data_IF_978590977900
#
_entry.id   IF_978590977900
#
_cell.length_a   1.000
_cell.length_b   1.000
_cell.length_c   1.000
_cell.angle_alpha   90.00
_cell.angle_beta   90.00
_cell.angle_gamma   90.00
#
_symmetry.space_group_name_H-M   'P 1'
#
loop_
_entity.id
_entity.type
_entity.pdbx_description
1 polymer ?
#
# COMPACT_ATOMS: atom_id res chain seq x y z
N UNK A 1 -87.33 1.87 -2.03
CA UNK A 1 -86.85 1.93 -0.73
C UNK A 1 -85.76 2.85 -0.48
N UNK A 2 -85.51 3.89 0.60
CA UNK A 2 -85.62 5.09 0.92
C UNK A 2 -84.26 5.46 0.53
N UNK A 3 -84.03 6.80 0.52
CA UNK A 3 -82.81 7.58 0.33
C UNK A 3 -82.77 8.33 2.14
N UNK A 4 -81.85 8.59 2.66
CA UNK A 4 -81.95 9.16 3.96
C UNK A 4 -80.55 10.00 3.94
N UNK A 5 -81.01 11.26 3.93
CA UNK A 5 -80.18 11.86 4.68
C UNK A 5 -79.93 12.26 5.77
N UNK A 6 -78.56 12.36 5.76
CA UNK A 6 -78.05 12.87 7.21
C UNK A 6 -77.44 13.81 7.52
N UNK A 7 -78.42 15.27 7.60
CA UNK A 7 -77.43 16.69 7.52
C UNK A 7 -77.33 16.92 9.32
N UNK A 8 -76.13 16.93 9.15
CA UNK A 8 -74.82 17.39 10.35
C UNK A 8 -74.37 18.50 10.81
N UNK A 9 -75.62 19.34 11.12
CA UNK A 9 -74.96 21.33 10.80
C UNK A 9 -74.37 21.29 12.71
N UNK A 10 -72.77 21.31 12.57
CA UNK A 10 -72.27 21.97 13.96
C UNK A 10 -71.30 23.68 13.34
N UNK A 11 -71.97 23.86 14.32
CA UNK A 11 -71.58 25.25 14.72
C UNK A 11 -69.85 25.84 14.81
N UNK A 12 -69.73 26.96 13.68
CA UNK A 12 -68.64 27.80 13.64
C UNK A 12 -68.31 28.53 14.73
N UNK A 13 -67.56 28.36 15.52
CA UNK A 13 -66.77 29.33 16.49
C UNK A 13 -65.59 30.34 15.74
N UNK A 14 -66.00 31.33 15.20
CA UNK A 14 -64.83 32.39 14.49
C UNK A 14 -64.02 32.90 16.03
N UNK A 15 -63.36 32.15 16.07
CA UNK A 15 -61.78 32.19 16.91
C UNK A 15 -60.87 33.69 15.86
N UNK A 16 -60.62 34.59 16.51
CA UNK A 16 -59.62 35.37 15.67
C UNK A 16 -58.75 34.88 15.29
N UNK A 17 -58.11 34.92 14.37
CA UNK A 17 -56.87 34.64 13.48
C UNK A 17 -55.45 35.27 14.00
N UNK A 18 -54.94 35.02 14.88
CA UNK A 18 -53.58 35.77 14.92
C UNK A 18 -52.85 35.49 14.42
N UNK A 19 -51.69 36.09 13.53
CA UNK A 19 -50.90 36.29 12.41
C UNK A 19 -50.21 34.47 12.82
N UNK A 20 -49.41 34.38 12.10
CA UNK A 20 -48.51 33.34 12.60
C UNK A 20 -47.23 34.03 12.97
N UNK A 21 -46.57 32.97 14.24
CA UNK A 21 -45.35 33.67 15.25
C UNK A 21 -44.37 33.70 13.89
N UNK A 22 -43.27 34.71 13.32
CA UNK A 22 -42.69 34.61 13.35
C UNK A 22 -41.51 33.99 14.10
N UNK A 23 -40.32 33.34 12.62
CA UNK A 23 -39.64 32.47 12.93
C UNK A 23 -38.27 33.07 13.34
N UNK A 24 -37.55 32.59 14.05
CA UNK A 24 -36.41 33.60 14.77
C UNK A 24 -35.75 33.82 13.71
N UNK A 25 -34.86 34.54 13.88
CA UNK A 25 -33.76 35.01 12.94
C UNK A 25 -33.15 34.35 12.98
N UNK A 26 -31.95 33.47 11.86
CA UNK A 26 -31.43 32.57 11.44
C UNK A 26 -29.95 33.10 12.40
N UNK A 27 -29.22 32.20 13.06
CA UNK A 27 -27.84 32.92 13.65
C UNK A 27 -26.83 33.20 12.33
N UNK A 28 -26.24 33.71 12.30
CA UNK A 28 -24.93 33.80 11.53
C UNK A 28 -24.46 32.95 11.28
N UNK A 29 -23.94 32.45 10.15
CA UNK A 29 -23.08 31.57 9.90
C UNK A 29 -21.58 31.82 10.57
N UNK A 30 -21.18 30.30 11.03
CA UNK A 30 -19.72 30.53 12.14
C UNK A 30 -18.53 31.00 11.49
N UNK A 31 -17.60 31.75 11.63
CA UNK A 31 -16.30 32.48 10.72
C UNK A 31 -15.70 30.92 10.74
N UNK A 32 -15.28 31.35 9.11
CA UNK A 32 -14.80 30.71 8.31
C UNK A 32 -13.22 30.58 9.23
N UNK A 33 -12.83 29.52 9.43
CA UNK A 33 -11.71 28.93 10.03
C UNK A 33 -10.52 29.54 9.34
N UNK A 34 -9.31 30.53 9.88
CA UNK A 34 -8.30 30.77 8.46
C UNK A 34 -8.11 29.57 7.99
N UNK A 35 -7.48 29.99 6.91
CA UNK A 35 -7.41 28.61 5.79
C UNK A 35 -5.46 29.17 5.40
N UNK A 36 -5.06 29.35 6.81
CA UNK A 36 -3.48 29.12 7.19
C UNK A 36 -3.60 27.33 6.88
N UNK A 37 -3.20 26.82 5.57
CA UNK A 37 -2.74 25.67 5.47
C UNK A 37 -0.83 25.69 6.09
N UNK A 38 -0.94 24.81 7.23
CA UNK A 38 0.30 24.70 7.51
C UNK A 38 1.23 24.48 6.75
N UNK A 39 1.96 25.67 6.38
CA UNK A 39 2.94 25.25 5.50
C UNK A 39 4.48 24.58 6.24
N UNK A 40 3.94 23.20 5.53
CA UNK A 40 5.37 22.01 5.75
C UNK A 40 6.47 23.00 5.92
N UNK A 41 7.06 22.59 7.32
CA UNK A 41 8.90 22.97 6.75
C UNK A 41 9.36 22.68 5.46
N UNK A 42 10.29 23.42 4.94
CA UNK A 42 10.59 23.02 3.41
C UNK A 42 11.21 21.83 3.51
N UNK A 43 10.86 20.57 2.90
CA UNK A 43 11.27 18.99 3.30
C UNK A 43 12.45 19.19 2.42
N UNK A 44 13.82 19.15 3.35
CA UNK A 44 15.32 19.33 3.02
C UNK A 44 15.52 17.84 2.52
N UNK A 45 16.12 17.57 1.44
CA UNK A 45 16.15 16.29 0.86
C UNK A 45 17.63 15.66 2.01
N UNK A 46 16.90 14.85 2.39
CA UNK A 46 17.66 13.64 3.73
C UNK A 46 18.34 12.64 3.04
N UNK A 47 19.60 12.56 3.11
CA UNK A 47 20.70 11.44 2.64
C UNK A 47 20.90 10.28 4.14
N UNK A 48 20.91 9.12 4.24
CA UNK A 48 21.04 8.32 5.16
C UNK A 48 22.02 7.31 4.91
N UNK A 49 23.39 7.25 5.51
CA UNK A 49 24.28 6.65 5.40
C UNK A 49 23.59 5.10 6.50
N UNK A 50 23.27 4.20 5.46
CA UNK A 50 22.58 2.91 6.02
C UNK A 50 23.53 1.86 5.52
N UNK A 51 23.61 0.73 6.25
CA UNK A 51 24.32 -0.34 5.50
C UNK A 51 24.28 -0.80 4.30
N UNK A 52 24.80 -1.74 3.28
CA UNK A 52 24.64 -1.71 2.46
C UNK A 52 23.98 -2.91 1.67
N UNK A 53 22.55 -2.71 2.23
CA UNK A 53 21.33 -3.79 1.92
C UNK A 53 20.98 -4.27 0.89
N UNK A 54 20.83 -5.45 1.00
CA UNK A 54 19.97 -6.16 0.05
C UNK A 54 17.88 -5.94 0.47
N UNK A 55 17.53 -5.15 -0.72
CA UNK A 55 15.92 -4.77 -0.52
C UNK A 55 15.19 -5.39 -1.12
N UNK A 56 14.02 -6.29 -0.50
CA UNK A 56 13.07 -7.05 -0.90
C UNK A 56 11.92 -6.62 -0.60
N UNK A 57 11.04 -5.77 -1.87
CA UNK A 57 9.41 -5.67 -1.80
C UNK A 57 8.75 -6.95 -2.12
N UNK A 58 8.29 -7.29 -1.09
CA UNK A 58 7.04 -8.37 -1.39
C UNK A 58 5.62 -8.01 -1.43
N UNK A 59 5.07 -7.79 -2.72
CA UNK A 59 3.29 -7.78 -2.36
C UNK A 59 2.61 -8.58 -2.43
N UNK A 60 1.77 -9.31 -1.26
CA UNK A 60 0.93 -9.88 -1.90
C UNK A 60 -0.49 -9.46 -1.91
N UNK A 61 -0.80 -9.74 -3.32
CA UNK A 61 -2.11 -8.82 -3.85
C UNK A 61 -3.37 -9.46 -3.27
N UNK A 62 -4.21 -8.03 -2.82
CA UNK A 62 -5.36 -8.44 -2.27
C UNK A 62 -5.51 -9.18 -0.72
N UNK A 63 -4.14 -8.97 -0.20
CA UNK A 63 -4.21 -9.76 0.91
C UNK A 63 -4.68 -8.67 2.51
N UNK A 64 -5.43 -9.15 3.09
CA UNK A 64 -6.29 -8.16 4.55
C UNK A 64 -5.11 -8.51 5.87
N UNK A 65 -4.92 -7.67 6.59
CA UNK A 65 -4.55 -8.13 7.96
C UNK A 65 -5.06 -9.29 8.42
N UNK A 66 -6.34 -9.35 8.72
CA UNK A 66 -7.19 -10.12 9.21
C UNK A 66 -7.04 -11.54 8.97
N UNK A 67 -6.57 -11.54 7.75
CA UNK A 67 -6.18 -12.94 7.21
C UNK A 67 -4.79 -13.86 7.40
N UNK A 68 -3.78 -12.88 8.51
CA UNK A 68 -2.96 -13.31 8.87
C UNK A 68 -2.61 -14.26 10.15
N UNK A 69 -4.50 -14.02 11.13
CA UNK A 69 -5.11 -14.37 12.18
C UNK A 69 -5.18 -15.86 11.60
N UNK A 70 -5.81 -16.12 10.51
CA UNK A 70 -6.57 -17.30 10.46
C UNK A 70 -6.05 -18.39 9.65
N UNK A 71 -4.89 -17.85 8.72
CA UNK A 71 -4.38 -18.54 7.73
C UNK A 71 -3.22 -19.18 8.31
N UNK A 72 -2.53 -20.00 7.93
CA UNK A 72 -1.39 -20.79 8.88
C UNK A 72 0.35 -19.84 8.00
N UNK A 73 0.19 -19.11 8.31
CA UNK A 73 1.69 -18.38 7.93
C UNK A 73 2.72 -18.55 8.82
N UNK A 74 3.42 -19.45 9.29
CA UNK A 74 4.65 -19.60 9.46
C UNK A 74 5.81 -18.44 9.39
N UNK A 75 6.07 -18.24 7.97
CA UNK A 75 7.40 -17.26 7.46
C UNK A 75 7.06 -16.23 7.47
N UNK A 76 5.51 -15.77 7.09
CA UNK A 76 5.46 -14.53 7.70
C UNK A 76 4.99 -13.64 9.12
N UNK A 77 5.00 -14.82 9.92
CA UNK A 77 4.74 -14.83 11.85
C UNK A 77 6.04 -14.49 12.00
N UNK A 78 7.23 -15.22 11.43
CA UNK A 78 8.55 -15.09 11.90
C UNK A 78 8.94 -13.63 11.37
N UNK A 79 8.51 -13.13 10.42
CA UNK A 79 9.07 -11.75 9.86
C UNK A 79 8.64 -11.06 11.08
N UNK A 80 7.17 -10.49 11.06
CA UNK A 80 6.33 -9.70 12.22
C UNK A 80 7.09 -9.88 13.48
N UNK A 81 7.15 -10.94 13.50
CA UNK A 81 7.73 -11.37 15.18
C UNK A 81 9.05 -11.01 15.82
N UNK A 82 10.01 -10.54 14.61
CA UNK A 82 10.81 -9.90 14.83
C UNK A 82 11.36 -8.98 14.00
N UNK A 83 10.16 -7.84 13.75
CA UNK A 83 9.98 -6.93 12.53
C UNK A 83 9.14 -5.79 13.11
N UNK A 84 9.35 -4.51 12.22
CA UNK A 84 8.04 -4.03 12.45
C UNK A 84 7.29 -3.81 11.64
N UNK A 85 5.71 -3.71 11.93
CA UNK A 85 4.96 -3.72 11.15
C UNK A 85 3.51 -2.95 12.13
N UNK A 86 2.48 -3.28 10.73
CA UNK A 86 1.13 -2.21 11.52
C UNK A 86 0.24 -3.42 10.72
N UNK A 87 -0.97 -3.48 11.08
CA UNK A 87 -2.41 -3.85 10.52
C UNK A 87 -3.02 -3.10 10.26
N UNK A 88 -2.71 -1.86 10.24
CA UNK A 88 -3.90 -0.80 10.17
C UNK A 88 -3.31 0.35 8.95
N UNK A 89 -2.17 -0.30 8.29
CA UNK A 89 -1.72 0.33 7.25
C UNK A 89 -2.56 0.45 6.03
N UNK A 90 -2.65 1.70 5.51
CA UNK A 90 -3.50 1.98 4.50
C UNK A 90 -3.41 2.29 2.93
N UNK A 91 -4.17 1.56 2.21
CA UNK A 91 -4.19 2.08 0.41
C UNK A 91 -4.30 3.16 0.08
N UNK A 92 -4.33 3.28 -0.99
CA UNK A 92 -4.70 4.51 -1.91
C UNK A 92 -6.02 4.41 -2.62
N UNK A 93 -6.81 5.49 -3.13
CA UNK A 93 -8.02 5.29 -3.70
C UNK A 93 -7.56 5.38 -5.03
N UNK A 94 -8.50 4.33 -6.46
CA UNK A 94 -9.19 3.52 -5.89
C UNK A 94 -7.91 2.68 -5.70
N UNK A 95 -8.48 1.78 -4.62
CA UNK A 95 -8.27 0.32 -4.19
C UNK A 95 -7.70 -1.05 -4.48
N UNK A 96 -7.05 -0.65 -5.82
CA UNK A 96 -7.15 -1.47 -7.35
C UNK A 96 -5.67 -1.21 -7.23
N UNK A 97 -5.01 -2.57 -7.46
CA UNK A 97 -3.71 -2.86 -8.27
C UNK A 97 -2.77 -2.15 -8.92
N UNK A 98 -3.15 -1.73 -10.30
CA UNK A 98 -2.36 -0.83 -10.11
C UNK A 98 -1.86 0.40 -10.21
N UNK A 99 -3.04 1.40 -9.66
CA UNK A 99 -2.75 2.82 -9.00
C UNK A 99 -2.01 2.52 -7.58
N UNK A 100 -2.74 1.52 -6.75
CA UNK A 100 -1.79 1.30 -5.57
C UNK A 100 -0.37 0.74 -5.56
N UNK A 101 -0.10 0.05 -6.48
CA UNK A 101 1.59 -0.61 -6.96
C UNK A 101 2.02 0.51 -7.56
N UNK A 102 1.36 1.97 -7.84
CA UNK A 102 2.23 2.69 -8.72
C UNK A 102 2.48 4.01 -7.26
N UNK A 103 1.37 3.91 -6.68
CA UNK A 103 1.73 4.70 -5.08
C UNK A 103 3.12 3.81 -4.37
N UNK A 104 2.89 3.05 -4.17
CA UNK A 104 4.38 2.30 -3.55
C UNK A 104 4.83 1.96 -4.31
N UNK A 105 5.79 2.01 -6.09
CA UNK A 105 6.47 2.50 -5.76
C UNK A 105 7.55 4.06 -6.54
N UNK A 106 6.23 4.85 -6.37
CA UNK A 106 6.37 6.17 -6.72
C UNK A 106 6.54 7.09 -5.28
N UNK A 107 6.20 6.70 -4.35
CA UNK A 107 6.26 7.74 -2.96
C UNK A 107 4.84 8.97 -2.62
N UNK A 108 4.08 8.70 -3.78
CA UNK A 108 3.03 9.79 -3.82
C UNK A 108 1.91 8.72 -4.35
N UNK A 109 0.56 9.85 -4.32
CA UNK A 109 -1.11 9.21 -4.69
C UNK A 109 -1.44 9.31 -6.22
N UNK A 110 -2.38 8.78 -6.43
CA UNK A 110 -2.87 8.78 -8.13
C UNK A 110 -3.04 10.16 -8.35
N UNK A 111 -3.23 11.49 -7.45
CA UNK A 111 -3.66 12.49 -8.36
C UNK A 111 -2.25 13.08 -8.24
N UNK A 112 -1.22 12.40 -8.35
CA UNK A 112 0.38 12.86 -8.88
C UNK A 112 1.23 12.09 -9.48
N UNK A 113 1.32 10.26 -9.73
CA UNK A 113 1.05 9.82 -10.50
C UNK A 113 0.27 9.72 -12.04
N UNK A 114 -0.49 9.61 -11.71
CA UNK A 114 -2.05 9.86 -12.74
C UNK A 114 -1.99 8.46 -13.65
N UNK A 115 -1.11 7.38 -12.62
CA UNK A 115 -2.05 6.19 -13.32
C UNK A 115 -3.14 5.45 -12.07
N UNK A 116 -4.17 5.77 -13.17
CA UNK A 116 -5.92 6.09 -12.70
C UNK A 116 -6.64 4.39 -12.84
N UNK A 117 -6.27 3.68 -13.77
CA UNK A 117 -6.95 2.70 -14.64
C UNK A 117 -6.30 1.24 -13.72
N UNK A 118 -6.84 0.11 -14.05
CA UNK A 118 -6.47 -1.24 -13.47
C UNK A 118 -6.22 -2.47 -14.33
N UNK A 119 -6.98 -2.10 -15.85
CA UNK A 119 -6.87 -3.16 -16.72
C UNK A 119 -5.38 -2.84 -17.54
N UNK A 120 -5.22 -3.69 -18.33
CA UNK A 120 -3.76 -3.25 -19.80
C UNK A 120 -4.58 -2.25 -20.87
N UNK A 121 -3.56 -0.99 -20.69
CA UNK A 121 -4.09 -0.34 -21.40
C UNK A 121 -3.13 -0.11 -21.91
N UNK A 122 -1.46 -0.28 -22.94
CA UNK A 122 -0.62 0.00 -23.01
C UNK A 122 -0.81 1.32 -24.48
N UNK A 123 -1.81 2.12 -24.84
CA UNK A 123 -2.05 2.94 -25.20
C UNK A 123 -2.00 4.51 -24.34
N UNK A 124 -2.44 4.06 -23.18
CA UNK A 124 -2.07 4.85 -22.43
C UNK A 124 -0.39 5.00 -21.42
N UNK A 125 0.08 4.38 -21.84
CA UNK A 125 2.09 4.45 -21.69
C UNK A 125 2.21 4.22 -20.14
N UNK A 126 3.35 5.09 -19.52
CA UNK A 126 4.00 4.17 -18.65
C UNK A 126 3.97 5.55 -17.64
N UNK A 127 4.04 5.16 -16.45
CA UNK A 127 4.12 6.11 -15.04
C UNK A 127 5.24 7.02 -15.45
N UNK A 128 5.27 8.33 -15.33
CA UNK A 128 5.97 9.43 -15.59
C UNK A 128 6.49 10.11 -14.55
N UNK A 129 6.72 9.82 -13.25
CA UNK A 129 7.02 10.04 -12.07
C UNK A 129 8.18 9.35 -11.73
N UNK A 130 9.00 9.62 -10.95
CA UNK A 130 10.15 8.64 -10.32
C UNK A 130 9.95 7.51 -9.34
N UNK A 131 10.09 6.19 -10.07
CA UNK A 131 9.80 5.04 -8.89
C UNK A 131 11.29 4.90 -8.17
N UNK A 132 11.62 3.84 -7.37
CA UNK A 132 12.13 3.62 -6.53
C UNK A 132 13.53 3.37 -7.99
N UNK A 133 12.79 2.27 -8.43
CA UNK A 133 13.58 1.67 -9.52
C UNK A 133 14.23 3.00 -10.74
N UNK A 134 13.68 3.74 -10.91
CA UNK A 134 14.87 4.59 -11.69
C UNK A 134 15.49 5.27 -10.67
N UNK A 135 15.51 5.93 -9.52
CA UNK A 135 16.33 6.32 -8.61
C UNK A 135 17.19 5.32 -8.24
N UNK A 136 17.18 4.12 -7.87
CA UNK A 136 18.24 3.21 -7.83
C UNK A 136 19.02 2.83 -8.74
N UNK A 137 18.53 2.54 -10.21
CA UNK A 137 18.73 2.54 -11.40
C UNK A 137 20.41 3.47 -12.15
N UNK A 138 19.61 4.95 -11.10
CA UNK A 138 20.66 6.16 -11.79
C UNK A 138 21.59 6.39 -10.88
N UNK A 139 21.48 5.49 -10.02
CA UNK A 139 22.60 5.32 -9.15
C UNK A 139 23.45 3.81 -9.36
N UNK A 140 23.25 3.35 -10.63
CA UNK A 140 23.88 1.72 -10.72
C UNK A 140 23.90 0.75 -9.52
N UNK A 141 23.10 0.57 -9.14
CA UNK A 141 22.29 -0.43 -8.12
C UNK A 141 21.55 -1.09 -9.13
N UNK A 142 22.27 -2.48 -8.69
CA UNK A 142 21.38 -3.25 -9.48
C UNK A 142 19.96 -3.66 -9.27
N UNK A 143 19.11 -3.75 -10.23
CA UNK A 143 17.50 -4.18 -9.97
C UNK A 143 16.65 -5.32 -10.12
N UNK A 144 15.72 -5.56 -10.03
CA UNK A 144 14.85 -6.91 -10.88
C UNK A 144 13.10 -6.59 -10.13
N UNK A 145 12.50 -7.21 -11.36
CA UNK A 145 11.09 -6.88 -11.13
C UNK A 145 10.59 -8.49 -11.36
N UNK A 146 9.29 -8.66 -10.29
CA UNK A 146 8.67 -10.28 -10.68
C UNK A 146 6.88 -9.67 -10.57
N UNK A 147 6.53 -10.00 -11.88
CA UNK A 147 5.00 -9.42 -11.44
C UNK A 147 3.90 -10.69 -11.76
N UNK A 148 2.98 -11.17 -11.29
CA UNK A 148 2.14 -12.09 -11.54
C UNK A 148 1.09 -11.77 -13.15
N UNK A 149 1.09 -9.76 -12.65
CA UNK A 149 0.03 -9.20 -13.43
C UNK A 149 0.78 -8.42 -14.25
N UNK A 150 0.33 -8.71 -16.01
CA UNK A 150 1.11 -7.95 -17.15
C UNK A 150 1.01 -6.05 -17.09
N UNK A 151 -0.36 -6.02 -16.45
CA UNK A 151 -0.59 -4.44 -15.96
C UNK A 151 0.39 -4.26 -15.45
N UNK A 152 1.14 -4.09 -14.87
CA UNK A 152 2.38 -4.08 -14.17
C UNK A 152 3.37 -3.10 -14.72
N UNK A 153 3.66 -3.75 -16.16
CA UNK A 153 4.94 -3.28 -16.64
C UNK A 153 4.04 -1.76 -17.26
N UNK A 154 3.37 -1.35 -17.22
CA UNK A 154 3.20 0.35 -17.15
C UNK A 154 4.18 0.94 -15.80
N UNK A 155 4.42 0.14 -15.10
CA UNK A 155 5.36 0.83 -13.96
C UNK A 155 6.90 0.79 -13.54
N UNK A 156 7.00 0.36 -15.19
CA UNK A 156 8.36 -0.07 -14.93
C UNK A 156 9.57 0.57 -16.49
N UNK A 157 10.63 1.20 -16.25
CA UNK A 157 11.33 1.28 -17.69
C UNK A 157 11.51 0.13 -18.76
N UNK A 158 11.79 0.24 -19.82
CA UNK A 158 11.54 -0.86 -20.13
C UNK A 158 13.28 -1.42 -20.43
N UNK A 159 14.24 -0.45 -19.61
CA UNK A 159 15.69 -0.92 -19.57
C UNK A 159 15.54 -1.67 -17.62
N UNK A 160 14.58 -1.81 -17.08
CA UNK A 160 14.47 -2.56 -15.60
C UNK A 160 14.27 -3.78 -16.10
N UNK A 161 15.06 -5.09 -15.62
CA UNK A 161 14.82 -6.72 -15.76
C UNK A 161 13.59 -6.65 -15.28
N UNK A 162 12.33 -7.16 -16.00
CA UNK A 162 11.09 -7.29 -15.37
C UNK A 162 10.57 -8.75 -16.30
N UNK A 163 10.31 -9.43 -15.62
CA UNK A 163 9.82 -10.65 -15.50
C UNK A 163 8.35 -10.67 -15.19
N UNK A 164 7.31 -10.52 -16.44
CA UNK A 164 6.24 -11.07 -16.38
C UNK A 164 5.71 -12.06 -15.96
N UNK A 165 5.45 -13.11 -15.17
CA UNK A 165 5.59 -14.47 -15.00
C UNK A 165 3.66 -14.54 -14.56
N UNK A 166 2.76 -14.79 -15.45
CA UNK A 166 1.36 -15.54 -15.23
C UNK A 166 1.22 -16.47 -14.53
N UNK A 167 1.73 -16.85 -13.29
CA UNK A 167 2.00 -18.31 -12.87
C UNK A 167 1.91 -18.11 -11.38
N UNK A 168 1.82 -19.09 -10.69
CA UNK A 168 1.23 -18.84 -8.70
C UNK A 168 2.69 -18.37 -8.37
N UNK A 169 2.12 -18.36 -7.35
CA UNK A 169 3.70 -17.48 -5.99
C UNK A 169 4.74 -18.69 -6.22
N UNK A 170 4.63 -19.59 -5.88
CA UNK A 170 5.57 -20.81 -5.95
C UNK A 170 6.49 -20.91 -7.39
N UNK A 171 6.14 -20.51 -8.41
CA UNK A 171 6.84 -20.09 -9.53
C UNK A 171 7.79 -19.31 -9.62
N UNK A 172 7.32 -18.02 -9.60
CA UNK A 172 7.53 -17.02 -9.64
C UNK A 172 8.62 -16.76 -8.48
N UNK A 173 8.56 -17.36 -6.91
CA UNK A 173 9.55 -16.99 -6.34
C UNK A 173 11.09 -18.16 -6.76
N UNK A 174 10.68 -19.56 -7.40
CA UNK A 174 11.62 -20.03 -8.24
C UNK A 174 12.48 -19.34 -9.06
N UNK A 175 11.63 -19.10 -10.03
CA UNK A 175 12.22 -17.99 -11.09
C UNK A 175 13.03 -16.56 -10.47
N UNK A 176 12.87 -15.95 -9.46
CA UNK A 176 12.86 -15.03 -8.73
C UNK A 176 14.66 -15.70 -8.09
N UNK A 177 14.62 -16.30 -7.27
CA UNK A 177 15.46 -17.56 -6.57
C UNK A 177 17.45 -17.60 -8.07
N UNK A 178 16.34 -18.30 -8.88
CA UNK A 178 17.32 -18.32 -9.72
C UNK A 178 17.91 -17.21 -10.40
N UNK A 179 17.71 -16.13 -10.71
CA UNK A 179 17.89 -14.71 -11.18
C UNK A 179 19.13 -14.09 -10.07
N UNK A 180 18.52 -14.18 -8.95
CA UNK A 180 19.03 -14.00 -8.10
C UNK A 180 20.11 -13.92 -7.11
N UNK A 181 20.04 -15.61 -7.38
CA UNK A 181 21.44 -16.58 -7.33
C UNK A 181 22.49 -16.11 -7.76
N UNK A 182 22.40 -15.92 -9.19
CA UNK A 182 23.47 -15.61 -10.27
C UNK A 182 23.55 -13.85 -9.96
N UNK A 183 22.66 -12.95 -10.44
CA UNK A 183 22.75 -11.66 -10.57
C UNK A 183 23.24 -10.64 -9.08
N UNK A 184 22.80 -11.86 -8.13
CA UNK A 184 22.50 -10.40 -6.73
C UNK A 184 21.83 -9.05 -6.90
N UNK A 185 21.16 -9.16 -7.20
CA UNK A 185 20.05 -7.76 -7.54
C UNK A 185 19.79 -6.87 -6.15
N UNK A 186 20.18 -5.41 -5.89
CA UNK A 186 20.32 -4.84 -4.57
C UNK A 186 18.59 -4.39 -3.90
N UNK A 187 18.19 -4.41 -5.40
CA UNK A 187 16.52 -3.81 -5.37
C UNK A 187 15.49 -5.15 -6.19
N UNK A 188 14.88 -5.66 -5.14
CA UNK A 188 14.09 -6.92 -5.80
C UNK A 188 12.60 -6.31 -5.67
N UNK A 189 11.64 -6.67 -6.45
CA UNK A 189 10.28 -6.30 -6.25
C UNK A 189 9.52 -7.81 -6.94
N UNK A 190 8.60 -8.26 -5.92
CA UNK A 190 8.25 -9.75 -6.22
C UNK A 190 6.61 -9.04 -6.03
N UNK A 191 5.55 -9.12 -6.88
CA UNK A 191 4.51 -8.97 -6.78
C UNK A 191 3.51 -10.61 -6.97
N UNK A 192 3.21 -11.26 -6.02
CA UNK A 192 2.20 -12.60 -5.72
C UNK A 192 0.50 -12.15 -5.80
N UNK A 193 0.00 -12.65 -7.50
CA UNK A 193 -1.45 -12.60 -7.41
C UNK A 193 -2.66 -13.79 -6.40
N UNK A 194 -1.83 -14.65 -5.62
CA UNK A 194 -2.38 -15.51 -5.70
C UNK A 194 -3.47 -15.55 -4.78
N UNK A 195 -3.85 -14.30 -3.84
CA UNK A 195 -4.61 -13.95 -2.83
C UNK A 195 -5.73 -13.10 -3.50
N UNK A 196 -5.43 -12.66 -4.43
CA UNK A 196 -6.54 -11.69 -4.79
C UNK A 196 -7.07 -12.60 -6.03
N UNK A 197 -6.47 -13.60 -6.91
CA UNK A 197 -7.28 -14.30 -7.81
C UNK A 197 -8.18 -15.06 -7.03
N UNK A 198 -7.60 -15.71 -5.55
CA UNK A 198 -8.46 -16.65 -4.91
C UNK A 198 -9.52 -15.89 -4.41
N UNK A 199 -9.57 -14.38 -3.97
CA UNK A 199 -10.71 -13.40 -3.43
C UNK A 199 -11.73 -13.33 -4.73
N UNK A 200 -11.26 -12.74 -6.18
CA UNK A 200 -12.01 -12.82 -6.85
C UNK A 200 -12.70 -14.17 -7.26
N UNK A 201 -12.51 -15.10 -7.18
CA UNK A 201 -12.77 -16.42 -7.74
C UNK A 201 -13.70 -17.07 -6.30
N UNK A 202 -13.23 -17.17 -5.15
CA UNK A 202 -14.22 -17.60 -4.19
C UNK A 202 -14.94 -17.21 -3.18
N UNK A 203 -14.09 -15.89 -3.20
CA UNK A 203 -14.23 -14.68 -1.87
C UNK A 203 -13.32 -14.71 -1.03
N UNK A 204 -13.42 -13.39 -0.92
CA UNK A 204 -12.01 -12.71 0.46
C UNK A 204 -12.82 -13.13 1.89
N UNK A 205 -11.67 -13.85 2.45
CA UNK A 205 -11.71 -14.25 4.03
C UNK A 205 -12.14 -15.94 3.83
N UNK A 206 -12.84 -16.62 2.70
CA UNK A 206 -12.59 -17.86 2.59
C UNK A 206 -12.04 -18.95 2.72
N UNK A 207 -12.06 -20.11 3.34
CA UNK A 207 -11.26 -21.25 3.72
C UNK A 207 -10.40 -21.18 1.77
N UNK A 208 -10.68 -21.32 0.64
CA UNK A 208 -10.00 -21.03 -0.20
C UNK A 208 -9.45 -20.13 -0.67
N UNK A 209 -9.30 -19.34 0.02
CA UNK A 209 -8.57 -17.60 -0.13
C UNK A 209 -7.54 -18.08 0.82
N UNK A 210 -7.64 -18.14 2.41
CA UNK A 210 -6.86 -18.83 3.22
C UNK A 210 -5.84 -19.67 2.88
N UNK A 211 -6.33 -20.47 2.42
CA UNK A 211 -5.64 -21.65 1.42
C UNK A 211 -4.19 -20.96 0.29
N UNK A 212 -4.45 -20.03 -0.21
CA UNK A 212 -3.98 -19.67 -1.03
C UNK A 212 -2.83 -18.67 -0.09
N UNK A 213 -3.13 -17.36 0.93
CA UNK A 213 -1.93 -17.12 1.94
C UNK A 213 -1.08 -18.21 2.24
N UNK A 214 -1.90 -19.25 2.89
CA UNK A 214 -0.73 -20.44 3.03
C UNK A 214 0.28 -20.68 2.60
N UNK A 215 -0.04 -21.10 1.03
CA UNK A 215 0.76 -21.31 -0.06
C UNK A 215 1.30 -20.04 -0.23
N UNK A 216 1.07 -18.73 -0.05
CA UNK A 216 2.19 -17.53 -0.32
C UNK A 216 2.92 -17.51 0.50
N UNK A 217 2.77 -17.69 1.76
CA UNK A 217 3.74 -18.34 2.89
C UNK A 217 4.32 -19.54 2.74
N UNK A 218 4.15 -20.24 2.15
CA UNK A 218 5.45 -21.60 2.04
C UNK A 218 6.51 -21.08 1.06
N UNK A 219 5.71 -20.35 -0.69
CA UNK A 219 7.09 -19.86 -1.44
C UNK A 219 7.32 -18.47 -0.81
N UNK A 220 7.56 -17.46 0.33
CA UNK A 220 8.09 -16.79 1.09
C UNK A 220 8.90 -17.69 1.71
N UNK A 221 8.89 -19.07 2.44
CA UNK A 221 9.82 -19.54 3.42
C UNK A 221 11.00 -20.07 2.63
N UNK A 222 10.66 -20.55 1.36
CA UNK A 222 11.53 -21.21 0.03
C UNK A 222 12.37 -19.77 -0.09
N UNK A 223 12.30 -18.60 -0.64
CA UNK A 223 12.78 -17.51 -0.74
C UNK A 223 13.41 -17.21 0.61
N UNK A 224 13.11 -17.37 1.50
CA UNK A 224 13.86 -16.85 2.92
C UNK A 224 14.85 -17.51 3.09
N UNK A 225 14.66 -18.96 3.00
CA UNK A 225 15.69 -20.24 3.16
C UNK A 225 16.75 -19.97 1.93
N UNK A 226 16.50 -19.77 0.62
CA UNK A 226 17.38 -20.06 -0.11
C UNK A 226 18.37 -18.22 0.09
N UNK A 227 17.81 -17.02 0.51
CA UNK A 227 18.47 -16.00 0.77
C UNK A 227 19.08 -16.12 1.91
N UNK A 228 19.29 -17.21 2.79
CA UNK A 228 20.31 -17.77 3.79
C UNK A 228 21.36 -18.34 3.24
N UNK A 229 20.78 -19.25 2.20
CA UNK A 229 22.17 -19.80 1.82
C UNK A 229 23.51 -19.15 1.10
N UNK A 230 22.78 -18.59 0.11
CA UNK A 230 22.99 -17.20 -0.54
C UNK A 230 23.75 -16.19 0.57
N UNK A 231 24.06 -16.30 1.90
CA UNK A 231 23.97 -15.25 2.62
C UNK A 231 24.16 -13.54 2.42
N UNK A 232 22.53 -13.69 1.97
CA UNK A 232 22.16 -12.30 1.56
C UNK A 232 21.37 -11.99 2.85
N UNK A 233 20.57 -13.25 3.27
CA UNK A 233 19.55 -12.53 4.49
C UNK A 233 20.28 -11.94 5.34
N UNK A 234 21.21 -11.93 6.10
CA UNK A 234 21.97 -11.46 7.13
C UNK A 234 22.42 -10.04 6.60
N UNK A 235 22.08 -9.25 5.68
CA UNK A 235 22.17 -8.05 4.87
C UNK A 235 20.80 -7.71 4.42
N UNK A 236 19.86 -8.10 4.71
CA UNK A 236 18.71 -7.51 4.02
C UNK A 236 17.46 -6.69 4.83
N UNK A 237 16.74 -6.18 4.18
CA UNK A 237 15.80 -5.71 4.30
C UNK A 237 14.49 -6.15 3.69
N UNK A 238 13.63 -6.75 4.24
CA UNK A 238 12.01 -7.06 3.84
C UNK A 238 11.34 -6.76 4.19
N UNK A 239 10.89 -6.15 3.49
CA UNK A 239 8.91 -5.35 3.16
C UNK A 239 7.54 -6.47 2.72
N UNK A 240 6.93 -6.76 3.77
CA UNK A 240 5.84 -7.79 2.58
C UNK A 240 4.72 -6.81 3.24
N UNK A 241 4.00 -6.49 2.23
CA UNK A 241 2.86 -5.71 2.36
C UNK A 241 1.77 -6.35 1.14
N UNK A 242 0.57 -5.62 0.79
CA UNK A 242 -0.52 -5.66 0.16
C UNK A 242 -0.94 -4.17 -0.09
N UNK A 243 -1.27 -4.68 -1.71
CA UNK A 243 -1.68 -3.30 -2.23
C UNK A 243 -3.34 -3.15 -2.43
N UNK A 244 -4.06 -4.01 -1.66
CA UNK A 244 -5.16 -3.76 -1.57
C UNK A 244 -5.96 -4.80 -0.49
N UNK A 245 -7.00 -4.39 0.46
CA UNK A 245 -7.44 -5.56 0.55
C UNK A 245 -8.71 -6.48 -0.37
N UNK A 246 -10.12 -6.36 0.38
CA UNK A 246 -10.90 -7.17 -0.18
C UNK A 246 -12.08 -7.89 0.23
N UNK A 247 -13.91 -7.33 -0.28
CA UNK A 247 -15.22 -7.83 0.03
C UNK A 247 -15.55 -8.49 -0.61
N UNK A 248 -16.31 -9.74 -0.08
CA UNK A 248 -17.15 -10.38 -0.82
C UNK A 248 -16.07 -11.02 -1.86
N UNK A 249 -16.12 -10.57 -3.32
CA UNK A 249 -15.43 -10.75 -4.63
C UNK A 249 -15.04 -9.66 -5.43
N UNK A 250 -14.96 -8.57 -4.71
CA UNK A 250 -14.10 -7.42 -5.21
C UNK A 250 -13.41 -6.51 -4.43
N UNK A 251 -13.11 -5.65 -5.16
CA UNK A 251 -12.02 -4.81 -4.33
C UNK A 251 -12.32 -3.41 -5.04
N UNK A 252 -11.75 -2.21 -4.68
CA UNK A 252 -11.69 -0.97 -5.38
C UNK A 252 -12.54 0.62 -4.98
N UNK A 253 -13.06 -0.07 -4.03
CA UNK A 253 -14.07 0.64 -3.13
C UNK A 253 -13.54 1.39 -1.48
N UNK A 254 -14.03 2.43 -1.14
CA UNK A 254 -13.57 3.36 -0.29
C UNK A 254 -13.84 2.15 1.66
N UNK A 255 -14.27 1.22 1.05
CA UNK A 255 -14.92 0.49 2.10
C UNK A 255 -13.58 0.09 3.04
N UNK A 256 -13.28 -0.09 3.95
CA UNK A 256 -12.09 -0.17 5.43
C UNK A 256 -11.51 -1.95 4.90
N UNK A 257 -12.08 -2.73 4.33
CA UNK A 257 -11.38 -4.24 4.11
C UNK A 257 -10.80 -3.97 2.70
N UNK A 258 -11.16 -2.97 2.02
CA UNK A 258 -10.38 -3.02 1.00
C UNK A 258 -9.00 -1.83 0.92
N UNK A 259 -9.50 -0.91 1.62
CA UNK A 259 -8.26 -0.05 2.44
C UNK A 259 -6.96 -0.37 2.99
N UNK A 260 -7.61 -1.27 3.88
CA UNK A 260 -6.54 -1.95 5.27
C UNK A 260 -5.51 -3.09 4.44
N UNK A 261 -3.86 -3.10 4.65
CA UNK A 261 -3.52 -3.71 4.07
C UNK A 261 -2.35 -3.91 5.46
N UNK A 262 -1.89 -5.08 5.67
CA UNK A 262 -0.96 -5.30 6.07
C UNK A 262 0.34 -4.53 5.95
N UNK A 263 1.55 -4.37 7.04
CA UNK A 263 2.70 -3.52 6.29
C UNK A 263 3.54 -4.33 7.80
N UNK A 264 4.71 -5.08 7.05
CA UNK A 264 5.50 -5.88 7.99
C UNK A 264 6.86 -5.63 6.90
N UNK A 265 8.04 -5.09 8.00
CA UNK A 265 9.47 -5.00 7.71
C UNK A 265 10.42 -5.55 8.53
N UNK A 266 11.27 -6.43 8.27
CA UNK A 266 12.25 -7.11 8.80
C UNK A 266 13.73 -6.91 8.19
N UNK A 267 14.52 -7.08 9.49
CA UNK A 267 15.48 -6.86 9.23
C UNK A 267 16.18 -7.62 9.79
N UNK A 268 17.66 -7.77 9.71
CA UNK A 268 18.26 -8.84 11.16
C UNK A 268 18.26 -8.22 12.38
N UNK A 269 18.95 -7.13 12.33
CA UNK A 269 18.93 -5.94 13.63
C UNK A 269 17.88 -5.89 14.74
N UNK A 270 16.46 -6.31 14.42
CA UNK A 270 15.68 -6.58 14.97
C UNK A 270 15.24 -7.89 15.28
N UNK A 271 15.53 -7.90 16.86
CA UNK A 271 15.49 -9.13 17.75
C UNK A 271 13.74 -9.27 18.29
N UNK A 272 13.00 -8.38 18.60
CA UNK A 272 11.64 -8.38 19.30
C UNK A 272 11.03 -7.60 18.31
N UNK A 273 9.81 -8.38 17.97
CA UNK A 273 8.98 -7.50 16.79
C UNK A 273 8.41 -6.35 17.72
N UNK A 274 7.47 -5.42 16.96
CA UNK A 274 6.77 -4.19 17.87
C UNK A 274 5.85 -3.63 16.45
N UNK A 275 4.90 -3.76 17.12
CA UNK A 275 3.55 -2.19 16.06
C UNK A 275 4.01 -0.99 16.02
N UNK A 276 4.32 -0.45 14.96
CA UNK A 276 4.36 1.05 14.47
C UNK A 276 3.30 1.84 14.81
N UNK A 277 3.58 2.75 15.84
CA UNK A 277 3.04 4.07 16.50
C UNK A 277 1.93 4.40 15.68
N UNK A 278 3.15 4.82 14.23
CA UNK A 278 2.69 5.75 13.62
C UNK A 278 1.56 5.40 12.18
N UNK A 279 1.01 5.82 11.50
CA UNK A 279 0.30 6.04 10.51
C UNK A 279 0.95 5.48 9.36
N UNK A 280 1.07 4.45 8.55
CA UNK A 280 1.34 3.80 7.36
C UNK A 280 0.47 3.80 6.54
N UNK A 281 1.18 4.46 5.20
CA UNK A 281 0.47 4.36 4.09
C UNK A 281 1.45 3.66 2.75
N UNK A 282 0.27 3.02 1.83
CA UNK A 282 1.40 2.54 1.26
C UNK A 282 2.12 2.85 0.23
N UNK A 283 2.23 4.12 -0.11
CA UNK A 283 3.59 4.91 -0.53
C UNK A 283 4.61 5.49 0.75
N UNK A 284 4.50 5.24 1.52
CA UNK A 284 5.80 5.20 2.68
C UNK A 284 6.27 4.01 2.42
N UNK A 285 6.14 3.11 1.52
CA UNK A 285 7.40 2.13 0.95
C UNK A 285 8.32 2.48 0.22
N UNK A 286 7.82 3.28 -0.81
CA UNK A 286 8.82 3.89 -1.58
C UNK A 286 9.98 4.41 -0.43
N UNK A 287 9.38 5.17 0.40
CA UNK A 287 10.25 6.21 0.80
C UNK A 287 11.30 5.22 1.60
N UNK A 288 10.60 4.34 2.44
CA UNK A 288 11.56 3.44 3.15
C UNK A 288 12.56 2.61 2.57
N UNK A 289 12.07 2.21 1.79
CA UNK A 289 13.24 1.48 0.39
C UNK A 289 14.32 2.40 0.26
N UNK A 290 13.84 3.77 -0.30
CA UNK A 290 15.45 4.37 -0.51
C UNK A 290 16.32 4.69 0.69
N UNK A 291 15.53 5.25 1.85
CA UNK A 291 16.29 4.95 3.23
C UNK A 291 17.37 3.84 3.42
N UNK A 292 16.82 2.86 2.95
CA UNK A 292 17.00 1.40 2.78
C UNK A 292 18.60 0.62 2.23
N UNK A 293 18.23 1.45 0.86
CA UNK A 293 19.64 1.89 0.00
C UNK A 293 20.38 3.17 0.19
N UNK A 294 20.30 3.47 1.12
CA UNK A 294 21.30 4.92 1.49
C UNK A 294 21.17 6.05 0.27
N UNK A 295 19.70 6.15 -0.18
CA UNK A 295 19.25 7.07 -1.34
C UNK A 295 18.56 8.38 -1.16
N UNK A 296 18.86 9.52 -1.63
CA UNK A 296 17.79 10.46 -1.10
C UNK A 296 16.32 10.28 -1.65
N UNK A 297 15.43 10.37 -0.89
CA UNK A 297 14.49 10.90 -0.98
C UNK A 297 14.02 11.95 -1.64
N UNK A 298 12.92 12.06 -2.80
CA UNK A 298 12.85 13.51 -3.46
C UNK A 298 11.90 13.88 -2.41
N UNK A 299 11.88 15.50 -2.26
CA UNK A 299 11.48 15.91 -1.71
C UNK A 299 9.76 16.41 -1.75
N UNK A 300 9.26 16.39 -3.34
CA UNK A 300 8.06 16.23 -3.00
C UNK A 300 7.10 15.39 -3.19
N UNK A 301 8.07 13.51 -2.78
CA UNK A 301 7.40 12.54 -2.39
C UNK A 301 6.51 12.99 -1.16
N UNK A 302 5.48 12.26 -1.05
CA UNK A 302 5.07 12.21 -0.07
C UNK A 302 5.03 11.48 1.25
N UNK A 303 5.90 9.88 0.70
CA UNK A 303 5.89 8.94 1.43
C UNK A 303 7.09 9.56 2.84
N UNK A 304 7.01 9.25 3.77
CA UNK A 304 8.03 8.71 4.99
C UNK A 304 8.73 8.04 5.47
N UNK A 305 9.64 7.92 5.40
CA UNK A 305 10.37 6.98 5.54
C UNK A 305 10.34 5.95 6.97
N UNK A 306 10.49 4.68 7.24
CA UNK A 306 10.15 4.21 8.70
C UNK A 306 11.15 3.75 9.03
N UNK A 307 11.88 5.13 9.72
CA UNK A 307 13.45 5.11 9.89
C UNK A 307 13.93 4.17 11.06
N UNK A 308 12.80 3.92 11.99
CA UNK A 308 12.89 3.01 12.96
C UNK A 308 13.73 1.47 12.70
N UNK A 309 13.71 0.87 11.75
CA UNK A 309 14.36 -0.12 10.96
C UNK A 309 15.61 0.65 11.06
N UNK A 310 16.13 1.92 10.97
CA UNK A 310 18.01 1.93 10.47
C UNK A 310 18.43 2.65 11.54
N UNK A 311 18.50 2.64 12.89
CA UNK A 311 19.17 2.81 13.67
C UNK A 311 20.55 3.85 13.58
N UNK A 312 21.42 3.43 13.35
CA UNK A 312 22.54 3.94 12.67
C UNK A 312 22.01 4.98 11.31
N UNK A 313 21.49 4.84 10.95
CA UNK A 313 20.84 6.09 9.75
C UNK A 313 21.52 7.54 10.13
N UNK A 314 22.19 7.54 10.06
CA UNK A 314 22.75 9.33 9.96
C UNK A 314 22.37 10.29 9.23
N UNK A 315 21.29 11.17 10.10
CA UNK A 315 20.84 12.03 8.78
C UNK A 315 21.61 13.04 8.38
N UNK A 316 22.79 13.28 7.40
CA UNK A 316 23.35 13.62 6.73
C UNK A 316 22.33 15.17 5.95
N UNK A 317 22.15 15.94 6.52
CA UNK A 317 21.26 17.55 5.91
C UNK A 317 22.62 17.73 4.95
N UNK A 318 22.52 18.04 3.39
CA UNK A 318 22.72 18.43 2.79
C UNK A 318 22.96 19.82 2.68
N UNK A 319 23.93 20.35 3.46
CA UNK A 319 24.22 21.76 3.14
C UNK A 319 24.51 21.72 1.60
N UNK A 320 23.86 22.75 1.69
CA UNK A 320 23.38 23.42 -0.21
C UNK A 320 24.93 24.19 0.08
N UNK A 321 26.13 23.44 -0.69
CA UNK A 321 27.24 24.38 -1.62
C UNK A 321 26.54 25.09 -2.62
N UNK A 322 26.20 26.16 -2.80
CA UNK A 322 26.18 26.90 -3.66
C UNK A 322 27.08 27.65 -4.58
#
# INVERSE_FOLDING_TARGET
>A
MSLEFFLFLLFVALGSWGAPPQAPPVPPPPPTPPTTVPQLPPKVSRHFTVKDYFVFVIVVDGLRPDALQRAQTPNLDRLWQSGLYSWTAQTVMPSTTLPAIASLLSGVPPERHHILWNHWAPELGRITVPTIFEIAQSQKISTVAFVSKRKLEHLFSPETPLFVLNSDARHLIVEAIEYISEHRPRLVFLHLSDVDDAGHRYGWMTIRQLQAVARVDEALGLLLHNLEDLNILNNSVIIVTADHGGHGRIHGTDDPRDMTIPWILWTPDIEIGRELMQPIRIYDTAATVLAALGLVIPSDWLGVPVLEAFPEATLQTLQKHY
#
